data_IF_092046795696
#
_entry.id   IF_092046795696
#
_cell.length_a   1.000
_cell.length_b   1.000
_cell.length_c   1.000
_cell.angle_alpha   90.00
_cell.angle_beta   90.00
_cell.angle_gamma   90.00
#
_symmetry.space_group_name_H-M   'P 1'
#
loop_
_entity.id
_entity.type
_entity.pdbx_description
1 polymer ?
#
# COMPACT_ATOMS: atom_id res chain seq x y z
N UNK A 1 11.86 26.31 -48.62
CA UNK A 1 10.93 26.30 -48.09
C UNK A 1 10.47 27.71 -47.31
N UNK A 2 9.23 28.35 -47.37
CA UNK A 2 9.43 29.90 -46.58
C UNK A 2 9.48 29.56 -45.28
N UNK A 3 10.43 30.74 -44.33
CA UNK A 3 10.78 30.57 -42.85
C UNK A 3 9.24 30.80 -42.14
N UNK A 4 8.29 30.87 -42.29
CA UNK A 4 7.23 30.93 -41.96
C UNK A 4 6.28 29.43 -41.61
N UNK A 5 6.83 28.53 -42.60
CA UNK A 5 6.38 27.31 -43.09
C UNK A 5 6.99 26.15 -41.94
N UNK A 6 8.70 26.27 -41.65
CA UNK A 6 9.16 26.10 -40.55
C UNK A 6 9.22 26.27 -39.33
N UNK A 7 8.20 27.20 -38.95
CA UNK A 7 8.46 28.05 -37.24
C UNK A 7 6.91 27.23 -37.38
N UNK A 8 5.96 27.37 -38.61
CA UNK A 8 4.72 26.80 -38.01
C UNK A 8 4.70 25.36 -37.80
N UNK A 9 5.40 24.53 -38.55
CA UNK A 9 5.72 23.15 -38.43
C UNK A 9 6.66 23.05 -36.96
N UNK A 10 7.44 23.52 -36.53
CA UNK A 10 8.39 23.43 -35.08
C UNK A 10 6.76 23.52 -33.88
N UNK A 11 6.30 24.95 -34.09
CA UNK A 11 5.56 24.87 -33.29
C UNK A 11 4.25 24.09 -32.78
N UNK A 12 3.78 23.35 -34.39
CA UNK A 12 2.68 22.60 -34.15
C UNK A 12 3.39 21.09 -33.19
N UNK A 13 4.61 20.88 -33.69
CA UNK A 13 5.04 19.66 -33.51
C UNK A 13 5.13 19.82 -31.66
N UNK A 14 5.92 20.87 -31.47
CA UNK A 14 6.32 21.20 -29.91
C UNK A 14 4.82 20.82 -29.36
N UNK A 15 3.68 21.54 -29.55
CA UNK A 15 2.21 21.79 -29.39
C UNK A 15 1.78 19.94 -29.03
N UNK A 16 1.69 19.41 -30.45
CA UNK A 16 1.79 18.08 -30.01
C UNK A 16 2.81 16.84 -29.51
N UNK A 17 3.78 17.11 -28.87
CA UNK A 17 4.68 16.54 -27.78
C UNK A 17 4.03 16.93 -26.79
N UNK A 18 3.72 18.62 -26.69
CA UNK A 18 3.27 19.05 -24.84
C UNK A 18 1.91 18.30 -24.91
N UNK A 19 0.81 18.28 -25.94
CA UNK A 19 0.01 17.24 -25.60
C UNK A 19 0.04 16.15 -24.84
N UNK A 20 1.19 15.04 -25.50
CA UNK A 20 1.24 13.84 -25.70
C UNK A 20 1.91 13.73 -24.46
N UNK A 21 2.85 14.90 -23.79
CA UNK A 21 3.62 14.61 -22.01
C UNK A 21 2.36 14.72 -21.72
N UNK A 22 1.15 15.66 -21.84
CA UNK A 22 0.28 15.98 -20.77
C UNK A 22 -0.70 14.44 -20.24
N UNK A 23 -0.63 13.84 -21.55
CA UNK A 23 -1.66 12.57 -21.51
C UNK A 23 -0.62 11.91 -20.36
N UNK A 24 0.56 11.46 -20.90
CA UNK A 24 0.99 10.92 -20.12
C UNK A 24 1.27 10.93 -18.19
N UNK A 25 1.17 12.28 -18.10
CA UNK A 25 1.09 12.76 -17.23
C UNK A 25 -0.17 12.81 -16.26
N UNK A 26 -1.28 12.62 -17.22
CA UNK A 26 -2.63 12.10 -16.89
C UNK A 26 -2.74 11.07 -16.56
N UNK A 27 -2.21 10.42 -17.15
CA UNK A 27 -1.99 8.46 -16.70
C UNK A 27 -1.47 8.09 -15.47
N UNK A 28 -0.16 8.83 -15.22
CA UNK A 28 0.74 9.13 -14.25
C UNK A 28 -0.01 9.71 -12.60
N UNK A 29 -1.12 10.15 -13.05
CA UNK A 29 -1.53 10.94 -11.58
C UNK A 29 -2.90 10.03 -11.35
N UNK A 30 -3.50 9.40 -12.38
CA UNK A 30 -4.38 8.19 -12.35
C UNK A 30 -3.90 6.87 -11.57
N UNK A 31 -2.77 6.35 -11.82
CA UNK A 31 -2.37 5.27 -11.12
C UNK A 31 -1.37 5.76 -9.73
N UNK A 32 -1.13 6.58 -9.67
CA UNK A 32 -1.08 7.04 -8.22
C UNK A 32 -2.04 6.82 -7.12
N UNK A 33 -3.64 7.84 -7.98
CA UNK A 33 -4.25 7.95 -7.45
C UNK A 33 -5.07 6.02 -6.68
N UNK A 34 -5.18 5.00 -7.48
CA UNK A 34 -5.66 3.79 -7.85
C UNK A 34 -4.51 3.37 -7.02
N UNK A 35 -3.48 3.21 -7.02
CA UNK A 35 -1.77 2.83 -6.28
C UNK A 35 -2.80 3.44 -4.45
N UNK A 36 -2.61 4.66 -4.06
CA UNK A 36 -3.56 4.79 -2.77
C UNK A 36 -4.70 4.38 -2.78
N UNK A 37 -5.66 4.10 -3.22
CA UNK A 37 -6.92 3.74 -2.70
C UNK A 37 -6.46 1.82 -2.79
N UNK A 38 -5.41 1.34 -3.33
CA UNK A 38 -5.68 0.11 -3.22
C UNK A 38 -4.65 -0.38 -1.94
N UNK A 39 -3.37 0.83 -1.46
CA UNK A 39 -2.91 1.12 -0.28
C UNK A 39 -3.43 1.18 0.68
N UNK A 40 -4.71 1.50 0.86
CA UNK A 40 -6.01 2.03 1.83
C UNK A 40 -6.49 0.81 1.95
N UNK A 41 -6.90 -0.30 1.16
CA UNK A 41 -7.67 -1.39 1.42
C UNK A 41 -6.53 -2.19 1.86
N UNK A 42 -5.04 -2.65 1.00
CA UNK A 42 -4.45 -3.30 2.08
C UNK A 42 -3.80 -3.05 3.65
N UNK A 43 -3.77 -2.07 3.71
CA UNK A 43 -3.12 -0.73 5.02
C UNK A 43 -4.19 -2.06 6.37
N UNK A 44 -5.51 -2.19 6.25
CA UNK A 44 -6.20 -3.04 7.76
C UNK A 44 -5.63 -4.35 7.72
N UNK A 45 -4.67 -4.57 6.61
CA UNK A 45 -4.37 -6.71 6.23
C UNK A 45 -3.45 -6.86 7.23
N UNK A 46 -2.26 -5.77 6.86
CA UNK A 46 -0.66 -5.68 7.17
C UNK A 46 -0.72 -5.58 8.94
N UNK A 47 -1.58 -4.97 9.38
CA UNK A 47 -1.47 -4.68 11.16
C UNK A 47 -2.62 -6.17 11.90
N UNK A 48 -1.92 -6.53 11.44
CA UNK A 48 -3.02 -7.78 12.91
C UNK A 48 -2.93 -6.14 13.94
N UNK A 49 -4.55 -5.56 14.30
CA UNK A 49 -4.34 -4.88 15.33
C UNK A 49 -4.09 -5.35 16.66
N UNK A 50 -2.78 -4.32 17.09
CA UNK A 50 -2.38 -4.32 18.48
C UNK A 50 -3.01 -5.09 19.58
N UNK A 51 -4.06 -4.86 19.56
CA UNK A 51 -5.11 -5.51 19.96
C UNK A 51 -5.56 -6.85 20.15
N UNK A 52 -5.68 -7.40 18.93
CA UNK A 52 -5.54 -8.84 18.65
C UNK A 52 -4.41 -9.40 18.44
N UNK A 53 -3.58 -9.33 18.39
CA UNK A 53 -2.13 -9.85 18.87
C UNK A 53 -1.93 -10.08 20.72
N UNK A 54 -2.58 -8.91 21.14
CA UNK A 54 -2.80 -8.68 23.01
C UNK A 54 -3.85 -9.92 23.25
N UNK A 55 -4.58 -9.85 22.24
CA UNK A 55 -5.88 -11.51 22.88
C UNK A 55 -5.26 -12.45 22.80
N UNK A 56 -4.55 -13.06 22.13
CA UNK A 56 -3.88 -14.26 21.38
C UNK A 56 -2.84 -14.32 22.55
N UNK A 57 -1.91 -13.98 22.57
CA UNK A 57 -0.97 -13.60 23.71
C UNK A 57 -1.17 -13.88 25.12
N UNK A 58 -2.38 -13.33 25.31
CA UNK A 58 -3.35 -13.42 26.63
C UNK A 58 -3.45 -14.92 26.65
N UNK A 59 -4.41 -15.45 26.17
CA UNK A 59 -4.99 -16.82 25.39
C UNK A 59 -3.56 -17.59 25.83
N UNK A 60 -3.06 -17.68 24.62
CA UNK A 60 -1.66 -18.56 25.33
C UNK A 60 -0.95 -18.82 26.17
N UNK A 61 -1.00 -17.59 27.23
CA UNK A 61 -0.75 -17.63 28.57
C UNK A 61 -1.46 -18.31 29.14
N UNK A 62 -2.46 -17.82 29.46
CA UNK A 62 -3.58 -18.54 30.53
C UNK A 62 -3.46 -20.21 29.99
N UNK A 63 -3.51 -20.39 28.81
CA UNK A 63 -3.68 -22.02 28.46
C UNK A 63 -2.01 -22.72 29.30
N UNK A 64 -1.05 -21.78 28.98
CA UNK A 64 0.34 -21.96 29.90
C UNK A 64 0.47 -22.20 31.25
N UNK A 65 -0.12 -21.06 31.64
CA UNK A 65 -0.62 -21.54 33.39
C UNK A 65 -1.22 -22.58 33.87
N UNK A 66 -2.45 -23.03 33.22
CA UNK A 66 -3.40 -23.77 33.55
C UNK A 66 -2.41 -25.66 33.02
N UNK A 67 -1.30 -25.19 32.35
CA UNK A 67 -0.68 -26.40 32.17
C UNK A 67 0.18 -26.61 33.47
N UNK A 68 1.22 -25.48 33.95
CA UNK A 68 2.05 -25.09 34.89
C UNK A 68 1.08 -25.54 36.44
N UNK A 69 0.04 -25.19 36.55
CA UNK A 69 -0.82 -25.66 37.82
C UNK A 69 -0.99 -27.01 37.79
N UNK A 70 -1.37 -27.60 36.64
CA UNK A 70 -1.61 -29.36 36.68
C UNK A 70 -0.02 -30.09 36.39
N UNK A 71 1.10 -29.34 36.12
CA UNK A 71 2.51 -29.64 36.53
C UNK A 71 2.84 -29.92 37.68
N UNK A 72 2.54 -28.96 38.38
CA UNK A 72 2.82 -28.67 40.02
C UNK A 72 2.22 -29.66 40.49
N UNK A 73 1.01 -29.21 40.60
CA UNK A 73 -0.23 -30.42 41.44
C UNK A 73 0.08 -32.24 41.10
N UNK A 74 0.77 -32.12 39.76
CA UNK A 74 1.62 -33.57 39.92
C UNK A 74 2.62 -33.82 40.50
N UNK A 75 4.43 -32.72 39.99
CA UNK A 75 5.12 -32.92 41.39
C UNK A 75 4.94 -32.96 43.03
N UNK A 76 3.99 -32.54 43.63
CA UNK A 76 3.65 -32.57 44.35
C UNK A 76 2.71 -34.07 44.92
N UNK A 77 2.89 -34.80 44.19
CA UNK A 77 2.59 -36.47 44.69
C UNK A 77 3.32 -37.68 43.97
#
# INVERSE_FOLDING_TARGET
MDSQTIINLAVSAACAAAGWWLRILWEAQQRLQRDLGELEKELPHTYVLKQDYRQDIQEVKDMLAKIFDKLDSKADK
#
